data_IF_755233285010
#
_entry.id   IF_755233285010
#
_cell.length_a   1.000
_cell.length_b   1.000
_cell.length_c   1.000
_cell.angle_alpha   90.00
_cell.angle_beta   90.00
_cell.angle_gamma   90.00
#
_symmetry.space_group_name_H-M   'P 1'
#
loop_
_entity.id
_entity.type
_entity.pdbx_description
1 polymer ?
#
# COMPACT_ATOMS: atom_id res chain seq x y z
N UNK A 1 30.81 32.92 40.58
CA UNK A 1 30.90 31.13 39.94
C UNK A 1 29.22 30.54 40.46
N UNK A 2 28.53 30.75 39.87
CA UNK A 2 27.39 30.31 39.66
C UNK A 2 26.55 29.70 38.43
N UNK A 3 26.83 29.04 38.28
CA UNK A 3 26.60 28.09 36.86
C UNK A 3 27.21 26.74 36.91
N UNK A 4 25.96 25.49 36.96
CA UNK A 4 25.92 24.11 36.77
C UNK A 4 24.84 23.25 37.33
N UNK A 5 24.52 23.13 38.00
CA UNK A 5 24.01 22.72 38.74
C UNK A 5 22.46 22.98 38.69
N UNK A 6 21.75 23.31 37.31
CA UNK A 6 20.35 23.35 37.41
C UNK A 6 19.75 22.88 36.29
N UNK A 7 20.97 22.02 35.53
CA UNK A 7 20.62 21.47 33.90
C UNK A 7 20.30 19.48 33.99
N UNK A 8 20.07 18.87 34.79
CA UNK A 8 20.32 17.89 35.16
C UNK A 8 19.21 16.80 35.24
N UNK A 9 17.82 17.99 34.58
CA UNK A 9 16.55 17.10 34.85
C UNK A 9 15.53 17.22 34.22
N UNK A 10 15.72 18.26 33.03
CA UNK A 10 15.24 18.30 31.53
C UNK A 10 15.06 17.62 30.39
N UNK A 11 16.34 16.26 30.19
CA UNK A 11 16.50 15.56 29.31
C UNK A 11 16.35 13.85 28.92
N UNK A 12 15.94 13.65 29.55
CA UNK A 12 15.48 11.82 29.91
C UNK A 12 13.88 11.69 29.43
N UNK A 13 13.16 12.43 28.54
CA UNK A 13 12.05 11.96 28.26
C UNK A 13 11.61 12.03 26.84
N UNK A 14 12.52 11.79 26.08
CA UNK A 14 12.38 11.78 24.63
C UNK A 14 13.19 10.56 23.72
N UNK A 15 13.42 9.52 24.47
CA UNK A 15 13.56 8.08 24.41
C UNK A 15 12.35 7.51 23.89
N UNK A 16 11.68 7.99 23.60
CA UNK A 16 10.22 7.15 23.50
C UNK A 16 10.40 6.59 21.88
N UNK A 17 10.88 5.19 22.11
CA UNK A 17 11.15 4.31 21.17
C UNK A 17 10.33 4.62 19.83
N UNK A 18 10.66 5.17 18.44
CA UNK A 18 9.14 5.46 17.80
C UNK A 18 9.36 3.97 17.04
N UNK A 19 9.88 2.53 17.32
CA UNK A 19 10.26 1.53 17.00
C UNK A 19 8.81 0.95 17.66
N UNK A 20 7.38 1.37 17.74
CA UNK A 20 6.33 1.36 17.33
C UNK A 20 5.64 1.51 16.02
N UNK A 21 5.64 0.27 15.34
CA UNK A 21 5.00 -0.08 14.15
C UNK A 21 5.56 0.26 12.61
N UNK A 22 7.36 0.13 12.93
CA UNK A 22 7.64 0.27 11.16
C UNK A 22 7.56 -1.47 11.35
N UNK A 23 6.73 -1.92 10.00
CA UNK A 23 6.17 -3.16 9.86
C UNK A 23 7.96 -3.84 9.72
N UNK A 24 7.56 -5.35 10.62
CA UNK A 24 8.90 -6.15 10.62
C UNK A 24 9.56 -6.82 9.37
N UNK A 25 8.48 -6.35 7.79
CA UNK A 25 8.91 -7.39 6.88
C UNK A 25 9.89 -6.52 6.38
N UNK A 26 10.70 -7.77 6.10
CA UNK A 26 11.92 -7.10 5.53
C UNK A 26 12.04 -7.10 3.76
N UNK A 27 12.89 -6.18 3.14
CA UNK A 27 12.80 -5.88 1.46
C UNK A 27 12.51 -7.30 1.03
N UNK A 28 13.40 -8.28 1.35
CA UNK A 28 13.37 -9.82 0.78
C UNK A 28 12.13 -10.51 0.70
N UNK A 29 11.97 -10.22 1.77
CA UNK A 29 10.04 -10.68 2.19
C UNK A 29 9.21 -9.73 1.18
N UNK A 30 9.18 -8.33 1.39
CA UNK A 30 8.58 -8.04 0.54
C UNK A 30 8.30 -8.78 -1.05
N UNK A 31 9.66 -8.30 -1.76
CA UNK A 31 9.78 -8.63 -3.62
C UNK A 31 9.68 -10.32 -2.80
N UNK A 32 9.52 -11.31 -2.54
CA UNK A 32 8.73 -12.47 -3.05
C UNK A 32 7.33 -12.36 -2.86
N UNK A 33 7.07 -11.50 -1.81
CA UNK A 33 5.69 -11.62 -1.96
C UNK A 33 4.41 -11.26 -2.39
N UNK A 34 5.63 -10.18 -3.32
CA UNK A 34 4.76 -9.05 -3.89
C UNK A 34 3.75 -8.79 -5.20
N UNK A 35 4.15 -10.51 -5.71
CA UNK A 35 3.83 -10.67 -7.40
C UNK A 35 2.67 -11.85 -6.90
N UNK A 36 2.55 -12.59 -5.56
CA UNK A 36 1.44 -13.53 -4.75
C UNK A 36 0.22 -12.61 -4.38
N UNK A 37 0.57 -11.25 -3.75
CA UNK A 37 -0.23 -10.11 -3.46
C UNK A 37 -0.90 -9.53 -4.48
N UNK A 38 -0.30 -8.96 -5.57
CA UNK A 38 -0.71 -8.39 -7.07
C UNK A 38 -1.83 -9.58 -7.65
N UNK A 39 -1.43 -10.65 -7.87
CA UNK A 39 -2.53 -11.91 -7.87
C UNK A 39 -3.68 -11.83 -6.95
N UNK A 40 -3.38 -12.01 -5.86
CA UNK A 40 -4.86 -12.15 -5.19
C UNK A 40 -5.30 -10.48 -5.47
N UNK A 41 -4.75 -9.48 -5.30
CA UNK A 41 -5.45 -8.12 -6.10
C UNK A 41 -6.40 -8.44 -7.42
N UNK A 42 -5.71 -8.97 -8.31
CA UNK A 42 -6.47 -9.60 -9.70
C UNK A 42 -7.25 -10.35 -9.68
N UNK A 43 -7.20 -11.12 -8.71
CA UNK A 43 -8.70 -12.43 -8.11
C UNK A 43 -9.73 -12.35 -8.24
N UNK A 44 -10.08 -10.75 -7.39
CA UNK A 44 -11.23 -10.56 -6.79
C UNK A 44 -12.14 -10.57 -7.97
N UNK A 45 -11.73 -10.35 -9.63
CA UNK A 45 -12.35 -10.38 -10.68
C UNK A 45 -13.58 -11.34 -10.88
N UNK A 46 -13.15 -12.46 -10.16
CA UNK A 46 -14.46 -14.04 -10.12
C UNK A 46 -15.51 -13.03 -9.33
N UNK A 47 -15.54 -12.23 -8.35
CA UNK A 47 -16.90 -11.33 -7.31
C UNK A 47 -17.06 -10.11 -8.10
N UNK A 48 -16.18 -9.61 -8.99
CA UNK A 48 -16.92 -8.70 -10.01
C UNK A 48 -18.21 -9.27 -10.97
N UNK A 49 -17.39 -10.41 -11.76
CA UNK A 49 -18.60 -11.21 -12.52
C UNK A 49 -19.47 -11.82 -12.33
N UNK A 50 -19.36 -11.96 -10.77
CA UNK A 50 -20.59 -12.71 -10.20
C UNK A 50 -21.24 -11.52 -9.58
N UNK A 51 -20.78 -10.03 -10.13
CA UNK A 51 -21.55 -8.98 -9.02
C UNK A 51 -21.60 -9.30 -7.70
N UNK A 52 -20.64 -10.36 -6.97
CA UNK A 52 -21.00 -10.20 -5.74
C UNK A 52 -20.35 -9.51 -4.50
N UNK A 53 -20.73 -8.54 -4.98
CA UNK A 53 -20.46 -7.00 -3.89
C UNK A 53 -19.32 -6.61 -3.17
N UNK A 54 -20.25 -7.29 -2.56
CA UNK A 54 -19.46 -7.49 -0.48
C UNK A 54 -18.54 -8.38 -0.05
N UNK A 55 -18.64 -9.52 -1.37
CA UNK A 55 -17.60 -10.30 -1.01
C UNK A 55 -16.34 -9.56 -1.83
N UNK A 56 -16.05 -9.25 -3.13
CA UNK A 56 -15.56 -8.35 -3.95
C UNK A 56 -14.90 -6.95 -2.91
N UNK A 57 -15.93 -6.26 -2.28
CA UNK A 57 -15.16 -5.17 -1.04
C UNK A 57 -14.48 -5.71 -0.05
N UNK A 58 -14.88 -6.97 0.16
CA UNK A 58 -13.34 -7.70 1.62
C UNK A 58 -12.13 -8.32 0.79
N UNK A 59 -12.30 -9.13 -0.18
CA UNK A 59 -11.44 -9.33 -0.69
C UNK A 59 -10.53 -8.29 -1.29
N UNK A 60 -11.09 -7.41 -2.05
CA UNK A 60 -10.05 -6.13 -2.52
C UNK A 60 -9.45 -5.04 -1.42
N UNK A 61 -9.92 -4.80 -0.19
CA UNK A 61 -9.77 -4.38 0.75
C UNK A 61 -8.46 -5.11 1.80
N UNK A 62 -8.92 -6.49 1.56
CA UNK A 62 -7.57 -7.46 2.23
C UNK A 62 -6.50 -7.78 1.52
N UNK A 63 -6.37 -7.86 0.16
CA UNK A 63 -5.71 -8.15 -1.00
C UNK A 63 -4.89 -6.89 -1.17
N UNK A 64 -5.31 -5.58 -0.96
CA UNK A 64 -4.69 -3.76 -1.25
C UNK A 64 -4.33 -3.54 0.24
N UNK A 65 -4.85 -4.30 1.02
CA UNK A 65 -3.67 -4.05 2.59
C UNK A 65 -2.28 -4.68 2.30
N UNK A 66 -2.20 -5.98 2.34
CA UNK A 66 -1.01 -6.22 2.02
C UNK A 66 0.02 -6.19 0.74
N UNK A 67 -0.55 -5.78 -0.49
CA UNK A 67 0.22 -5.17 -1.47
C UNK A 67 0.55 -3.76 -1.22
N UNK A 68 -0.43 -2.95 -0.38
CA UNK A 68 0.69 -1.48 0.06
C UNK A 68 1.68 -1.37 0.66
N UNK A 69 1.50 -2.42 1.48
CA UNK A 69 3.07 -2.88 2.48
C UNK A 69 3.85 -3.39 1.60
N UNK A 70 3.98 -4.20 0.94
CA UNK A 70 5.18 -4.72 0.20
C UNK A 70 5.63 -3.34 -0.97
N UNK A 71 4.67 -2.54 -1.48
CA UNK A 71 5.25 -1.75 -2.44
C UNK A 71 5.71 -0.43 -1.68
N UNK A 72 5.22 -0.15 -0.09
CA UNK A 72 5.96 0.87 0.52
C UNK A 72 7.07 0.35 0.95
N UNK A 73 7.32 -0.68 1.28
CA UNK A 73 8.82 -1.70 1.80
C UNK A 73 9.59 -1.34 0.57
N UNK A 74 9.42 -1.63 -0.68
CA UNK A 74 9.89 -2.05 -2.10
C UNK A 74 10.66 -0.33 -2.11
N UNK A 75 9.42 0.67 -2.29
CA UNK A 75 9.68 2.16 -2.72
C UNK A 75 10.41 2.87 -2.39
N UNK A 76 10.76 2.52 -0.31
CA UNK A 76 11.50 2.74 0.41
C UNK A 76 13.29 2.71 0.27
N UNK A 77 13.26 1.18 -0.07
CA UNK A 77 14.80 0.78 -0.14
C UNK A 77 15.18 0.87 -2.21
N UNK A 78 14.40 1.86 -3.23
CA UNK A 78 14.77 2.00 -4.67
C UNK A 78 15.79 3.66 -3.77
N UNK A 79 16.85 3.71 -5.18
CA UNK A 79 17.37 4.63 -5.24
C UNK A 79 16.57 6.17 -4.94
N UNK A 80 16.90 7.40 -4.13
CA UNK A 80 16.54 8.57 -4.09
C UNK A 80 15.77 9.45 -5.58
N UNK A 81 16.22 8.81 -7.07
CA UNK A 81 15.89 9.44 -7.79
C UNK A 81 14.53 8.54 -8.86
N UNK A 82 14.58 7.38 -8.12
CA UNK A 82 13.41 6.39 -8.75
C UNK A 82 12.34 6.52 -7.90
N UNK A 83 12.30 6.91 -6.64
CA UNK A 83 11.06 6.83 -5.69
C UNK A 83 10.15 7.99 -6.23
N UNK A 84 10.18 8.51 -6.75
CA UNK A 84 9.27 9.92 -7.07
C UNK A 84 8.19 9.33 -8.23
N UNK A 85 8.80 8.73 -9.10
CA UNK A 85 7.93 8.14 -10.16
C UNK A 85 7.37 6.77 -9.83
N UNK A 86 7.55 5.93 -8.93
CA UNK A 86 7.45 4.98 -8.27
C UNK A 86 6.19 5.37 -7.06
N UNK A 87 6.55 6.22 -6.54
CA UNK A 87 5.03 6.66 -5.93
C UNK A 87 3.76 7.19 -6.44
N UNK A 88 4.09 7.65 -7.70
CA UNK A 88 2.80 7.96 -8.51
C UNK A 88 2.66 7.05 -8.77
N UNK A 89 2.92 6.09 -9.42
CA UNK A 89 2.26 4.34 -9.63
C UNK A 89 1.71 4.07 -8.65
N UNK A 90 2.18 4.16 -7.63
CA UNK A 90 1.47 3.54 -6.55
C UNK A 90 0.04 4.71 -5.97
N UNK A 91 0.41 5.97 -5.99
CA UNK A 91 -0.96 6.27 -5.84
C UNK A 91 -2.21 6.11 -6.88
N UNK A 92 -1.71 6.38 -7.82
CA UNK A 92 -2.41 5.92 -9.25
C UNK A 92 -3.12 4.48 -8.70
N UNK A 93 -2.48 3.44 -8.51
CA UNK A 93 -3.15 1.87 -8.08
C UNK A 93 -3.81 2.24 -7.12
N UNK A 94 -3.78 3.20 -5.89
CA UNK A 94 -4.36 2.84 -4.38
C UNK A 94 -5.33 3.69 -4.92
N UNK A 95 -5.51 4.69 -5.48
CA UNK A 95 -7.02 5.69 -5.81
C UNK A 95 -8.00 5.02 -6.59
N UNK A 96 -7.06 4.28 -7.83
CA UNK A 96 -8.54 3.19 -8.55
C UNK A 96 -8.87 1.92 -7.58
N UNK A 97 -7.95 1.44 -6.47
CA UNK A 97 -8.41 0.52 -5.60
C UNK A 97 -9.66 1.30 -4.46
N UNK A 98 -9.29 2.25 -4.25
CA UNK A 98 -10.25 3.45 -3.31
C UNK A 98 -11.77 3.41 -3.91
N UNK A 99 -11.41 3.85 -5.62
CA UNK A 99 -12.48 4.22 -6.32
C UNK A 99 -13.56 2.55 -6.62
N UNK A 100 -12.81 1.92 -7.10
CA UNK A 100 -13.15 0.61 -7.19
C UNK A 100 -14.01 0.06 -6.21
N UNK A 101 -13.85 0.20 -4.59
CA UNK A 101 -14.07 -0.40 -3.54
C UNK A 101 -15.56 0.75 -3.47
N UNK A 102 -15.33 1.98 -3.56
CA UNK A 102 -16.75 2.94 -3.56
C UNK A 102 -17.61 2.47 -4.74
N UNK A 103 -16.95 2.46 -5.83
CA UNK A 103 -17.97 1.94 -7.25
C UNK A 103 -18.77 0.75 -6.69
N UNK A 104 -17.98 -0.22 -6.12
CA UNK A 104 -18.75 -1.58 -6.09
C UNK A 104 -19.86 -1.46 -5.08
N UNK A 105 -19.40 -0.63 -4.02
CA UNK A 105 -20.76 -0.23 -2.82
C UNK A 105 -22.04 0.38 -3.58
N UNK A 106 -21.68 1.21 -4.09
CA UNK A 106 -22.88 2.17 -5.41
C UNK A 106 -23.28 1.03 -6.28
N UNK A 107 -22.77 -0.49 -6.57
CA UNK A 107 -23.23 -1.15 -7.48
C UNK A 107 -22.57 -0.57 -9.28
N UNK A 108 -22.47 0.28 -9.03
CA UNK A 108 -22.05 1.04 -10.73
C UNK A 108 -20.73 -0.01 -11.34
N UNK A 109 -21.59 -1.03 -11.69
CA UNK A 109 -20.55 -1.95 -13.01
C UNK A 109 -19.97 -1.06 -13.88
N UNK A 110 -20.27 -0.22 -14.64
CA UNK A 110 -19.39 0.72 -15.52
C UNK A 110 -18.19 1.05 -14.47
N UNK A 111 -18.35 1.58 -13.63
CA UNK A 111 -17.00 2.52 -12.88
C UNK A 111 -15.99 1.14 -12.02
N UNK A 112 -16.93 0.15 -11.70
CA UNK A 112 -16.16 -0.85 -11.62
C UNK A 112 -15.40 -1.45 -12.52
N UNK A 113 -15.26 -1.58 -13.48
CA UNK A 113 -14.62 -2.43 -14.89
C UNK A 113 -13.43 -1.27 -15.00
N UNK A 114 -13.95 -0.01 -15.10
CA UNK A 114 -13.29 1.04 -15.67
C UNK A 114 -11.71 1.30 -14.08
N UNK A 115 -11.99 1.02 -12.87
CA UNK A 115 -11.19 0.83 -12.16
C UNK A 115 -10.89 -0.30 -12.24
N UNK A 116 -11.16 -1.85 -12.59
CA UNK A 116 -10.29 -2.70 -12.62
C UNK A 116 -9.16 -2.56 -13.94
N UNK A 117 -9.60 -2.21 -14.52
CA UNK A 117 -8.70 -2.09 -15.76
C UNK A 117 -7.80 -1.21 -15.68
N UNK A 118 -7.98 -0.39 -15.14
CA UNK A 118 -7.05 0.64 -14.48
C UNK A 118 -5.85 -0.02 -13.56
N UNK A 119 -6.66 -0.54 -12.52
CA UNK A 119 -5.30 -1.42 -11.65
C UNK A 119 -4.86 -2.22 -11.94
N UNK A 120 -5.31 -3.06 -13.54
CA UNK A 120 -4.75 -4.00 -14.27
C UNK A 120 -3.16 -3.22 -14.67
N UNK A 121 -3.46 -2.34 -15.12
CA UNK A 121 -2.79 -1.31 -16.23
C UNK A 121 -1.75 -0.80 -15.22
N UNK A 122 -1.88 -0.35 -13.85
CA UNK A 122 -1.18 0.26 -12.90
C UNK A 122 0.09 -0.91 -12.13
N UNK A 123 -0.62 -2.10 -12.14
CA UNK A 123 0.21 -2.68 -11.44
C UNK A 123 1.22 -3.82 -12.60
N UNK A 124 0.83 -3.55 -13.78
CA UNK A 124 1.96 -4.25 -14.63
C UNK A 124 3.22 -2.96 -14.95
N UNK A 125 2.75 -1.66 -14.95
CA UNK A 125 3.91 -1.08 -15.05
C UNK A 125 4.62 -0.39 -13.37
N UNK A 126 3.99 -0.85 -12.73
CA UNK A 126 4.42 -0.78 -11.26
C UNK A 126 6.03 -2.15 -11.39
N UNK A 127 5.13 -3.46 -11.48
CA UNK A 127 6.01 -4.20 -11.30
C UNK A 127 6.48 -4.48 -12.67
N UNK A 128 7.03 -4.37 -13.52
CA UNK A 128 7.78 -3.76 -14.28
C UNK A 128 8.73 -3.12 -13.96
N UNK A 129 9.09 -2.75 -12.98
CA UNK A 129 10.12 -1.65 -12.74
C UNK A 129 10.30 -1.82 -11.44
N UNK A 130 10.17 -2.94 -10.68
CA UNK A 130 10.42 -2.98 -9.35
C UNK A 130 11.74 -4.14 -9.42
#
# INVERSE_FOLDING_TARGET
MASILLAREAEIAFAADWRILASEQTIEEAEREIRSHAQSLLDIKAFLESESWQEAQKALRKSSSNLKHDFYTIIQSKPGSERPYLRKLYSDLFNNVTKLDYAARDQNASLVWQCYGNIVVALDDILGRI
#
